data_IF_458587055129
#
_entry.id   IF_458587055129
#
_cell.length_a   1.000
_cell.length_b   1.000
_cell.length_c   1.000
_cell.angle_alpha   90.00
_cell.angle_beta   90.00
_cell.angle_gamma   90.00
#
_symmetry.space_group_name_H-M   'P 1'
#
loop_
_entity.id
_entity.type
_entity.pdbx_description
1 polymer ?
#
# COMPACT_ATOMS: atom_id res chain seq x y z
N UNK A 1 10.34 0.86 9.18
CA UNK A 1 8.38 0.02 8.95
C UNK A 1 7.63 0.69 8.67
N UNK A 2 6.76 0.55 7.70
CA UNK A 2 5.15 1.23 7.25
C UNK A 2 4.13 0.49 7.29
N UNK A 3 3.21 0.72 7.52
CA UNK A 3 1.92 -0.08 7.13
C UNK A 3 1.01 1.38 6.35
N UNK A 4 0.48 0.62 5.41
CA UNK A 4 -0.11 1.60 4.71
C UNK A 4 -1.73 0.95 4.23
N UNK A 5 -2.76 1.92 4.12
CA UNK A 5 -3.84 0.98 3.89
C UNK A 5 -4.57 1.66 3.00
N UNK A 6 -5.01 1.19 2.05
CA UNK A 6 -6.10 1.87 0.98
C UNK A 6 -7.46 1.73 1.37
N UNK A 7 -8.10 2.54 1.58
CA UNK A 7 -9.78 2.88 1.72
C UNK A 7 -10.37 3.09 1.00
N UNK A 8 -10.66 2.36 -0.19
CA UNK A 8 -11.92 2.79 -1.30
C UNK A 8 -11.09 4.43 -2.37
N UNK A 9 -11.30 4.72 -2.85
CA UNK A 9 -10.68 5.61 -4.07
C UNK A 9 -10.28 7.01 -3.62
N UNK A 10 -10.51 7.01 -2.02
CA UNK A 10 -9.88 8.47 -2.16
C UNK A 10 -9.06 8.86 -0.47
N UNK A 11 -8.91 7.52 0.47
CA UNK A 11 -8.69 7.57 1.40
C UNK A 11 -7.22 6.74 1.73
N UNK A 12 -6.52 7.10 2.33
CA UNK A 12 -5.55 6.29 2.57
C UNK A 12 -5.03 6.42 4.69
N UNK A 13 -4.55 5.56 4.92
CA UNK A 13 -4.10 5.54 6.62
C UNK A 13 -2.52 5.13 6.56
N UNK A 14 -2.08 5.79 6.55
CA UNK A 14 -0.39 5.31 6.71
C UNK A 14 0.43 5.16 9.00
N UNK A 15 0.29 4.32 8.91
CA UNK A 15 0.92 3.76 9.91
C UNK A 15 2.37 3.32 10.54
N UNK A 16 3.19 4.36 11.04
CA UNK A 16 4.62 3.86 11.26
C UNK A 16 5.05 4.36 12.71
N UNK A 17 6.21 4.22 13.08
CA UNK A 17 6.41 4.42 14.18
C UNK A 17 6.51 5.29 15.00
N UNK A 18 6.14 6.73 14.20
CA UNK A 18 5.87 8.09 14.84
C UNK A 18 4.25 8.29 15.04
N UNK A 19 3.54 7.28 14.58
CA UNK A 19 1.92 7.11 14.87
C UNK A 19 1.53 7.04 13.45
N UNK A 20 0.12 6.98 13.28
CA UNK A 20 -1.13 7.12 12.41
C UNK A 20 -1.70 8.21 11.44
N UNK A 21 -1.13 8.28 10.36
CA UNK A 21 -1.59 9.61 9.55
C UNK A 21 -2.64 8.94 8.58
N UNK A 22 -3.55 10.32 8.54
CA UNK A 22 -4.71 9.90 7.80
C UNK A 22 -5.12 10.36 6.42
N UNK A 23 -5.02 10.41 5.00
CA UNK A 23 -4.97 11.10 3.56
C UNK A 23 -6.49 11.38 3.50
N UNK A 24 -6.53 12.05 2.94
CA UNK A 24 -8.47 11.96 1.84
C UNK A 24 -9.54 12.08 2.86
N UNK A 25 -10.82 11.83 2.22
CA UNK A 25 -11.86 11.43 2.39
C UNK A 25 -12.65 12.43 3.17
N UNK A 26 -12.68 13.67 2.42
CA UNK A 26 -13.71 15.16 2.26
C UNK A 26 -13.39 15.13 0.55
N UNK A 27 -14.86 15.14 0.15
CA UNK A 27 -15.44 15.45 -1.48
C UNK A 27 -15.44 17.18 -2.19
N UNK A 28 -15.06 17.95 -0.66
CA UNK A 28 -15.36 19.39 -1.16
C UNK A 28 -13.96 19.62 -1.74
N UNK A 29 -14.14 20.06 -3.22
CA UNK A 29 -12.63 20.47 -3.52
C UNK A 29 -13.09 20.58 -4.53
N UNK A 30 -12.58 22.28 -5.06
CA UNK A 30 -12.59 22.48 -6.52
C UNK A 30 -10.83 22.05 -7.42
N UNK A 31 -11.01 21.77 -8.72
CA UNK A 31 -9.64 20.64 -9.14
C UNK A 31 -8.86 21.21 -8.94
N UNK A 32 -7.89 22.32 -8.65
CA UNK A 32 -7.14 23.61 -8.75
C UNK A 32 -6.64 23.41 -7.34
N UNK A 33 -7.35 22.99 -6.57
CA UNK A 33 -7.25 22.58 -5.26
C UNK A 33 -6.71 20.80 -4.63
N UNK A 34 -7.24 19.99 -5.57
CA UNK A 34 -7.16 18.80 -5.54
C UNK A 34 -5.31 18.46 -6.22
N UNK A 35 -5.16 19.11 -6.89
CA UNK A 35 -3.87 19.12 -7.58
C UNK A 35 -2.79 19.01 -6.90
N UNK A 36 -2.71 20.34 -5.75
CA UNK A 36 -1.71 21.19 -4.78
C UNK A 36 -1.58 19.57 -3.93
N UNK A 37 -2.76 19.39 -3.21
CA UNK A 37 -3.27 18.54 -2.30
C UNK A 37 -2.52 17.06 -2.25
N UNK A 38 -3.09 17.01 -3.59
CA UNK A 38 -2.58 15.35 -4.41
C UNK A 38 -0.81 15.27 -4.47
N UNK A 39 -0.31 16.34 -4.88
CA UNK A 39 1.24 16.72 -4.70
C UNK A 39 1.89 16.55 -3.50
N UNK A 40 1.31 17.02 -2.34
CA UNK A 40 1.67 17.26 -1.34
C UNK A 40 1.20 15.84 -0.17
N UNK A 41 0.15 14.97 -0.74
CA UNK A 41 0.20 14.31 -0.36
C UNK A 41 1.42 12.77 -0.98
N UNK A 42 1.62 13.06 -2.27
CA UNK A 42 2.32 12.14 -2.79
C UNK A 42 4.15 12.15 -2.24
N UNK A 43 4.10 13.56 -1.90
CA UNK A 43 5.33 14.11 -1.03
C UNK A 43 6.04 13.82 -0.21
N UNK A 44 4.46 13.50 1.21
CA UNK A 44 4.63 13.34 2.26
C UNK A 44 4.83 11.53 2.03
N UNK A 45 4.51 10.71 1.18
CA UNK A 45 4.32 9.04 0.83
C UNK A 45 5.74 8.77 0.51
N UNK A 46 6.07 9.70 -0.48
CA UNK A 46 7.64 9.51 -0.54
C UNK A 46 8.47 9.61 0.38
N UNK A 47 8.00 10.17 1.21
CA UNK A 47 9.50 10.66 2.30
C UNK A 47 9.02 9.73 3.24
N UNK A 48 8.10 9.46 3.34
CA UNK A 48 7.67 7.88 4.53
C UNK A 48 8.70 6.57 4.00
N UNK A 49 8.50 6.10 2.51
CA UNK A 49 8.85 5.22 2.11
C UNK A 49 10.37 5.44 1.93
N UNK A 50 10.81 5.93 1.91
CA UNK A 50 12.45 6.83 1.58
C UNK A 50 13.39 6.48 2.84
N UNK A 51 12.56 6.86 3.94
CA UNK A 51 13.10 6.48 5.42
C UNK A 51 13.02 5.26 6.40
N UNK A 52 12.19 4.20 5.27
CA UNK A 52 11.96 2.93 5.96
C UNK A 52 12.29 1.97 4.95
N UNK A 53 13.03 0.72 5.27
CA UNK A 53 13.50 -0.37 4.44
C UNK A 53 12.22 -1.40 4.27
N UNK A 54 11.27 -1.36 4.95
CA UNK A 54 10.21 -2.76 4.01
C UNK A 54 9.00 -1.87 4.58
N UNK A 55 8.05 -2.31 3.59
CA UNK A 55 6.75 -1.54 3.71
C UNK A 55 5.79 -2.51 3.64
N UNK A 56 4.36 -2.72 4.01
CA UNK A 56 3.43 -3.59 3.40
C UNK A 56 2.53 -2.93 3.58
N UNK A 57 1.81 -2.59 2.61
CA UNK A 57 0.55 -2.26 1.60
C UNK A 57 -0.68 -3.21 2.01
N UNK A 58 -1.75 -2.75 2.73
CA UNK A 58 -3.01 -3.93 2.70
C UNK A 58 -4.43 -2.73 2.58
N UNK A 59 -5.20 -3.67 2.02
CA UNK A 59 -6.48 -3.05 2.15
C UNK A 59 -7.61 -3.76 3.36
N UNK A 60 -8.57 -3.13 3.03
CA UNK A 60 -9.74 -3.49 4.45
C UNK A 60 -9.83 -4.86 3.49
N UNK A 61 -10.76 -5.80 4.73
CA UNK A 61 -10.96 -6.98 4.71
C UNK A 61 -11.36 -7.79 3.50
N UNK A 62 -12.40 -7.29 3.07
CA UNK A 62 -12.92 -7.07 1.45
C UNK A 62 -11.99 -6.88 0.54
N UNK A 63 -10.90 -6.70 -0.24
CA UNK A 63 -10.17 -5.94 -0.81
C UNK A 63 -10.94 -6.33 -2.16
N UNK A 64 -11.11 -4.90 -2.44
CA UNK A 64 -12.10 -4.87 -4.29
C UNK A 64 -11.25 -4.77 -5.19
N UNK A 65 -11.41 -4.91 -6.30
CA UNK A 65 -10.49 -4.41 -7.14
C UNK A 65 -9.76 -3.10 -7.40
N UNK A 66 -10.15 -1.94 -7.17
CA UNK A 66 -10.02 -0.24 -6.94
C UNK A 66 -8.82 -0.44 -5.73
N UNK A 67 -9.16 -1.21 -4.53
CA UNK A 67 -8.32 -1.26 -3.11
C UNK A 67 -6.76 -1.99 -3.63
N UNK A 68 -7.16 -3.30 -4.45
CA UNK A 68 -6.00 -3.81 -4.93
C UNK A 68 -5.06 -3.32 -5.98
N UNK A 69 -5.50 -2.45 -6.50
CA UNK A 69 -4.72 -1.65 -7.92
C UNK A 69 -4.20 -0.01 -7.01
N UNK A 70 -4.98 0.25 -6.10
CA UNK A 70 -3.74 0.95 -5.62
C UNK A 70 -3.10 0.31 -5.13
N UNK A 71 -2.88 -0.79 -4.24
CA UNK A 71 -1.82 -1.46 -3.34
C UNK A 71 -0.68 -2.10 -4.42
N UNK A 72 -0.85 -2.44 -5.07
CA UNK A 72 -0.15 -2.61 -5.92
C UNK A 72 0.74 -1.23 -6.73
N UNK A 73 -0.16 -0.25 -7.28
CA UNK A 73 0.79 0.84 -7.24
C UNK A 73 1.33 1.38 -6.20
N UNK A 74 1.00 1.52 -4.89
CA UNK A 74 2.24 1.96 -4.28
C UNK A 74 3.26 0.99 -3.97
N UNK A 75 3.45 -0.05 -3.76
CA UNK A 75 4.11 -1.03 -4.12
C UNK A 75 5.36 -1.00 -5.33
N UNK A 76 4.59 -0.60 -6.58
CA UNK A 76 5.37 0.18 -7.21
C UNK A 76 6.38 1.03 -7.09
N UNK A 77 5.58 2.38 -6.36
CA UNK A 77 6.10 3.60 -6.21
C UNK A 77 7.14 3.65 -5.38
N UNK A 78 7.09 2.14 -4.43
CA UNK A 78 8.28 1.93 -3.35
C UNK A 78 9.74 0.86 -3.87
N UNK A 79 9.75 0.34 -5.09
CA UNK A 79 10.16 -0.06 -5.94
C UNK A 79 10.69 0.44 -6.32
N UNK A 80 10.18 1.22 -7.10
CA UNK A 80 10.93 2.81 -8.09
C UNK A 80 12.04 3.30 -7.39
N UNK A 81 11.88 3.78 -5.92
CA UNK A 81 12.52 4.15 -5.06
C UNK A 81 13.74 3.33 -4.47
N UNK A 82 13.61 2.40 -4.99
CA UNK A 82 14.64 1.06 -4.23
C UNK A 82 14.09 0.36 -2.73
N UNK A 83 13.11 0.38 -2.16
CA UNK A 83 12.54 -0.47 -1.40
C UNK A 83 11.64 -0.91 -1.73
N UNK A 84 11.78 -2.15 -0.97
CA UNK A 84 11.06 -3.66 -1.05
C UNK A 84 9.73 -3.48 -0.50
N UNK A 85 8.59 -3.49 -0.97
CA UNK A 85 7.05 -3.54 -0.42
C UNK A 85 6.23 -4.73 -0.55
N UNK A 86 5.44 -5.28 0.13
CA UNK A 86 4.66 -6.56 -0.06
C UNK A 86 3.48 -6.15 0.24
N UNK A 87 2.18 -6.65 -0.62
CA UNK A 87 1.16 -6.19 -0.30
C UNK A 87 0.25 -7.61 0.36
N UNK A 88 -0.44 -6.86 1.48
CA UNK A 88 -1.09 -8.15 2.66
C UNK A 88 -2.10 -8.55 2.43
N UNK A 89 -2.70 -9.27 1.47
CA UNK A 89 -4.15 -10.17 1.19
C UNK A 89 -4.26 -11.84 2.40
N UNK A 90 -5.30 -11.60 2.56
CA UNK A 90 -5.33 -12.87 3.28
C UNK A 90 -6.44 -13.49 2.08
N UNK A 91 -7.83 -12.95 1.73
CA UNK A 91 -8.44 -13.55 0.92
C UNK A 91 -9.10 -13.06 -0.63
N UNK A 92 -8.87 -13.61 -1.55
CA UNK A 92 -8.88 -13.72 -2.84
C UNK A 92 -10.56 -13.62 -3.38
N UNK A 93 -11.26 -12.62 -3.26
CA UNK A 93 -12.77 -12.89 -3.98
C UNK A 93 -12.63 -13.71 -5.43
N UNK A 94 -13.85 -14.12 -5.91
CA UNK A 94 -13.84 -14.77 -7.05
C UNK A 94 -13.89 -13.46 -8.24
N UNK A 95 -14.35 -12.24 -7.96
CA UNK A 95 -14.30 -11.19 -8.80
C UNK A 95 -12.67 -10.44 -8.91
N UNK A 96 -11.93 -10.50 -7.75
CA UNK A 96 -10.76 -10.65 -7.85
C UNK A 96 -9.61 -11.71 -8.41
N UNK A 97 -10.13 -12.65 -8.12
CA UNK A 97 -9.34 -13.49 -8.58
C UNK A 97 -8.52 -13.85 -10.01
N UNK A 98 -9.07 -13.19 -10.96
CA UNK A 98 -8.46 -13.22 -12.48
C UNK A 98 -7.50 -12.16 -12.49
N UNK A 99 -6.99 -10.79 -11.80
CA UNK A 99 -6.54 -9.76 -11.80
C UNK A 99 -5.21 -10.31 -11.03
N UNK A 100 -5.38 -10.91 -9.75
CA UNK A 100 -4.49 -11.48 -8.85
C UNK A 100 -3.44 -12.85 -9.63
N UNK A 101 -4.27 -13.49 -10.34
CA UNK A 101 -3.43 -14.42 -11.19
C UNK A 101 -2.12 -14.21 -11.80
N UNK A 102 -2.84 -12.62 -12.83
CA UNK A 102 -2.15 -12.16 -13.56
C UNK A 102 -1.27 -11.72 -13.13
N UNK A 103 -0.65 -11.10 -11.49
CA UNK A 103 0.46 -11.19 -11.28
C UNK A 103 1.35 -12.18 -10.45
N UNK A 104 0.47 -13.37 -10.01
CA UNK A 104 1.09 -14.06 -9.15
C UNK A 104 2.16 -14.84 -10.68
N UNK A 105 1.36 -15.08 -11.70
CA UNK A 105 2.31 -15.56 -13.35
C UNK A 105 3.04 -14.87 -13.95
N UNK A 106 3.19 -13.69 -13.91
CA UNK A 106 3.99 -13.07 -13.81
C UNK A 106 5.54 -13.24 -13.31
N UNK A 107 6.26 -13.69 -13.83
CA UNK A 107 7.93 -13.55 -13.74
C UNK A 107 8.47 -11.90 -13.63
N UNK A 108 7.89 -10.93 -13.96
CA UNK A 108 8.23 -9.84 -13.68
C UNK A 108 8.60 -9.30 -12.25
N UNK A 109 6.98 -9.77 -11.56
CA UNK A 109 6.67 -9.82 -9.85
C UNK A 109 7.68 -10.68 -9.28
N UNK A 110 7.90 -10.12 -8.03
CA UNK A 110 8.87 -11.31 -6.80
C UNK A 110 7.42 -12.30 -6.58
N UNK A 111 8.34 -13.38 -6.52
CA UNK A 111 7.11 -14.61 -5.54
C UNK A 111 6.23 -14.64 -4.20
N UNK A 112 6.99 -13.67 -3.75
CA UNK A 112 6.65 -12.67 -2.08
C UNK A 112 5.95 -11.48 -2.44
N UNK A 113 5.50 -11.02 -3.29
CA UNK A 113 4.68 -9.91 -3.81
C UNK A 113 3.52 -9.61 -2.42
N UNK A 114 3.03 -10.92 -2.74
CA UNK A 114 1.54 -11.02 -2.04
C UNK A 114 1.93 -11.97 -0.68
N UNK A 115 1.73 -11.18 0.77
CA UNK A 115 1.53 -12.13 1.77
C UNK A 115 0.28 -12.09 2.32
N UNK A 116 0.25 -13.23 3.51
CA UNK A 116 -0.77 -12.85 4.81
C UNK A 116 -0.63 -12.35 5.78
N UNK A 117 -1.75 -11.68 6.37
CA UNK A 117 -1.31 -11.00 7.73
C UNK A 117 -0.61 -11.62 8.48
N UNK A 118 -0.37 -12.94 8.86
CA UNK A 118 0.28 -13.70 9.26
C UNK A 118 2.05 -13.67 9.00
N UNK A 119 1.75 -14.00 7.92
CA UNK A 119 3.55 -14.02 6.82
C UNK A 119 4.11 -12.09 7.15
N UNK A 120 2.85 -11.42 7.34
CA UNK A 120 3.78 -10.37 7.46
C UNK A 120 4.26 -9.69 8.48
N UNK A 121 3.14 -10.28 9.94
CA UNK A 121 3.64 -10.06 11.24
C UNK A 121 4.99 -10.56 11.81
N UNK A 122 4.75 -11.56 11.53
CA UNK A 122 6.20 -12.47 11.52
C UNK A 122 7.11 -11.96 10.59
N UNK A 123 7.51 -11.37 9.27
CA UNK A 123 8.48 -10.54 8.88
C UNK A 123 8.45 -9.21 9.83
N UNK A 124 7.57 -8.41 10.33
CA UNK A 124 7.65 -7.38 10.92
C UNK A 124 8.18 -7.75 12.62
N UNK A 125 7.86 -8.71 13.12
CA UNK A 125 8.96 -8.98 14.36
C UNK A 125 10.13 -9.36 14.25
N UNK A 126 10.67 -9.31 13.21
CA UNK A 126 12.41 -9.85 12.73
C UNK A 126 13.01 -8.38 12.48
N UNK A 127 12.23 -7.37 11.93
CA UNK A 127 12.67 -5.99 11.93
C UNK A 127 12.71 -5.37 12.72
N UNK A 128 13.82 -4.43 13.17
CA UNK A 128 13.78 -3.91 14.65
C UNK A 128 13.03 -2.66 14.62
N UNK A 129 12.02 -2.19 15.21
CA UNK A 129 11.28 -0.97 15.35
C UNK A 129 12.70 -0.12 15.85
N UNK A 130 12.74 0.89 14.43
CA UNK A 130 13.85 1.93 14.73
C UNK A 130 13.28 3.35 14.59
#
# INVERSE_FOLDING_TARGET
>A
LIWALARGGDQAVIKDCMGITYYGGKREMTAKNTRVKARVKAEALREYITVNDKIFVMGHTLTDVDSFGAAIGICRAANALGKKANVVINEVSASLRPLYNMYIDNPSYPDDLFLTSEQALNLADRIPWS
#
